data_IF_253872845783
#
_entry.id   IF_253872845783
#
_cell.length_a   1.000
_cell.length_b   1.000
_cell.length_c   1.000
_cell.angle_alpha   90.00
_cell.angle_beta   90.00
_cell.angle_gamma   90.00
#
_symmetry.space_group_name_H-M   'P 1'
#
loop_
_entity.id
_entity.type
_entity.pdbx_description
1 polymer ?
#
# COMPACT_ATOMS: atom_id res chain seq x y z
N UNK A 1 -22.62 14.40 -23.31
CA UNK A 1 -21.38 14.10 -22.45
C UNK A 1 -20.38 14.97 -23.88
N UNK A 2 -19.45 15.36 -23.57
CA UNK A 2 -18.39 16.54 -24.56
C UNK A 2 -17.07 15.88 -23.57
N UNK A 3 -16.26 16.21 -24.71
CA UNK A 3 -14.34 15.54 -24.38
C UNK A 3 -14.42 14.01 -24.79
N UNK A 4 -13.13 13.45 -24.85
CA UNK A 4 -12.88 12.35 -24.67
C UNK A 4 -12.99 11.44 -23.68
N UNK A 5 -13.89 10.57 -23.51
CA UNK A 5 -14.22 9.97 -23.03
C UNK A 5 -14.35 8.32 -22.98
N UNK A 6 -13.39 7.72 -22.25
CA UNK A 6 -13.48 5.96 -22.46
C UNK A 6 -13.97 5.40 -21.40
N UNK A 7 -14.29 4.33 -21.43
CA UNK A 7 -14.97 2.88 -20.51
C UNK A 7 -15.67 3.47 -19.56
N UNK A 8 -16.49 4.42 -19.76
CA UNK A 8 -17.72 4.98 -19.33
C UNK A 8 -19.26 4.31 -19.83
N UNK A 9 -19.63 3.61 -18.19
CA UNK A 9 -20.69 2.46 -18.41
C UNK A 9 -22.15 3.11 -18.30
N UNK A 10 -22.95 3.30 -18.75
CA UNK A 10 -24.82 4.18 -18.55
C UNK A 10 -25.89 2.82 -18.38
N UNK A 11 -26.19 2.32 -17.43
CA UNK A 11 -27.07 1.41 -17.39
C UNK A 11 -28.41 2.68 -17.15
N UNK A 12 -29.63 2.18 -18.11
CA UNK A 12 -30.82 2.54 -17.82
C UNK A 12 -32.06 1.55 -16.83
N UNK A 13 -33.20 2.33 -16.64
CA UNK A 13 -33.99 1.47 -16.11
C UNK A 13 -35.06 1.05 -17.12
N UNK A 14 -34.92 1.35 -18.14
CA UNK A 14 -36.07 1.45 -19.38
C UNK A 14 -35.57 0.28 -20.51
N UNK A 15 -36.26 -0.10 -20.99
CA UNK A 15 -36.05 -0.73 -22.62
C UNK A 15 -36.22 -0.01 -23.69
N UNK A 16 -35.70 1.41 -23.42
CA UNK A 16 -35.74 2.22 -24.61
C UNK A 16 -34.95 2.96 -23.90
N UNK A 17 -33.81 3.66 -24.89
CA UNK A 17 -32.90 5.04 -24.87
C UNK A 17 -32.73 6.01 -25.95
N UNK A 18 -32.64 6.78 -25.51
CA UNK A 18 -32.53 8.15 -26.70
C UNK A 18 -31.33 8.76 -26.44
N UNK A 19 -30.09 8.33 -27.65
CA UNK A 19 -29.41 8.88 -27.97
C UNK A 19 -29.40 10.46 -28.68
N UNK A 20 -28.95 11.21 -28.40
CA UNK A 20 -28.65 12.78 -29.26
C UNK A 20 -27.63 13.39 -29.30
N UNK A 21 -27.23 13.62 -30.46
CA UNK A 21 -25.41 14.36 -30.98
C UNK A 21 -25.85 14.97 -31.13
N UNK A 22 -25.29 16.42 -30.62
CA UNK A 22 -25.24 17.68 -31.23
C UNK A 22 -23.87 18.21 -31.49
N UNK A 23 -23.31 18.73 -32.70
CA UNK A 23 -22.24 19.57 -32.77
C UNK A 23 -22.63 20.97 -33.14
N UNK A 24 -21.39 22.19 -33.47
CA UNK A 24 -20.93 23.40 -33.98
C UNK A 24 -20.28 22.54 -35.10
N UNK A 25 -20.66 24.48 -36.11
CA UNK A 25 -19.51 24.07 -37.46
C UNK A 25 -18.37 24.42 -37.01
N UNK A 26 -18.06 24.58 -36.50
CA UNK A 26 -16.46 25.22 -36.16
C UNK A 26 -15.39 24.11 -35.66
N UNK A 27 -15.57 23.10 -34.81
CA UNK A 27 -14.59 22.53 -34.79
C UNK A 27 -14.92 20.25 -34.95
N UNK A 28 -14.59 19.25 -35.40
CA UNK A 28 -14.46 18.19 -36.10
C UNK A 28 -13.87 17.00 -35.26
N UNK A 29 -13.92 15.87 -35.07
CA UNK A 29 -13.21 14.84 -34.24
C UNK A 29 -13.67 13.73 -34.79
N UNK A 30 -13.45 12.41 -34.52
CA UNK A 30 -13.58 10.68 -35.05
C UNK A 30 -15.01 10.63 -34.34
N UNK A 31 -15.27 11.20 -33.83
CA UNK A 31 -16.95 10.98 -33.09
C UNK A 31 -16.83 9.76 -31.81
N UNK A 32 -17.77 9.12 -32.10
CA UNK A 32 -17.83 7.71 -30.26
C UNK A 32 -18.44 6.71 -31.73
N UNK A 33 -17.84 5.27 -31.07
CA UNK A 33 -18.65 4.63 -31.00
C UNK A 33 -19.01 3.71 -29.71
N UNK A 34 -20.44 2.92 -29.61
CA UNK A 34 -21.03 2.80 -28.36
C UNK A 34 -21.47 1.29 -28.92
N UNK A 35 -21.02 0.33 -27.93
CA UNK A 35 -21.40 -0.95 -28.01
C UNK A 35 -22.72 -1.07 -26.54
N UNK A 36 -23.98 -2.11 -27.15
CA UNK A 36 -24.53 -2.06 -25.88
C UNK A 36 -25.47 -3.07 -25.89
N UNK A 37 -25.60 -3.89 -24.31
CA UNK A 37 -26.42 -5.23 -24.83
C UNK A 37 -28.16 -5.04 -23.84
N UNK A 38 -28.83 -5.40 -24.13
CA UNK A 38 -29.71 -5.88 -23.22
C UNK A 38 -30.07 -6.70 -22.13
N UNK A 39 -30.71 -6.02 -21.14
CA UNK A 39 -30.45 -6.97 -19.68
C UNK A 39 -31.98 -7.87 -19.35
N UNK A 40 -32.68 -8.74 -19.78
CA UNK A 40 -33.66 -9.20 -19.46
C UNK A 40 -33.71 -10.09 -18.16
N UNK A 41 -35.19 -10.08 -18.00
CA UNK A 41 -35.48 -10.52 -16.09
C UNK A 41 -35.60 -11.77 -15.91
N UNK A 42 -34.73 -12.46 -16.81
CA UNK A 42 -34.13 -13.88 -16.49
C UNK A 42 -32.36 -14.40 -16.78
N UNK A 43 -31.85 -13.63 -17.55
CA UNK A 43 -30.82 -13.62 -17.90
C UNK A 43 -29.76 -12.96 -16.62
N UNK A 44 -29.25 -13.95 -15.80
CA UNK A 44 -28.72 -13.71 -14.20
C UNK A 44 -27.28 -13.33 -15.06
N UNK A 45 -26.91 -12.94 -16.53
CA UNK A 45 -25.56 -11.80 -16.70
C UNK A 45 -25.46 -10.38 -15.73
N UNK A 46 -24.13 -11.17 -15.18
CA UNK A 46 -23.65 -9.95 -14.62
C UNK A 46 -21.92 -8.84 -15.34
N UNK A 47 -22.01 -7.69 -15.66
CA UNK A 47 -20.51 -7.02 -15.71
C UNK A 47 -20.33 -5.96 -14.48
N UNK A 48 -19.41 -6.21 -14.30
CA UNK A 48 -18.99 -5.64 -12.81
C UNK A 48 -17.56 -4.82 -13.01
N UNK A 49 -17.28 -3.91 -12.98
CA UNK A 49 -16.34 -2.87 -13.47
C UNK A 49 -15.54 -1.92 -12.12
N UNK A 50 -16.02 -2.35 -11.08
CA UNK A 50 -15.61 -1.24 -9.97
C UNK A 50 -14.75 -2.32 -9.90
N UNK A 51 -13.38 -1.58 -8.97
CA UNK A 51 -12.39 -2.03 -8.02
C UNK A 51 -11.90 -2.99 -7.24
N UNK A 52 -13.46 -3.10 -6.87
CA UNK A 52 -13.63 -4.40 -5.53
C UNK A 52 -15.26 -4.75 -5.44
N UNK A 53 -15.44 -5.83 -5.01
CA UNK A 53 -16.95 -5.89 -4.85
C UNK A 53 -17.45 -7.09 -4.28
N UNK A 54 -18.29 -7.87 -4.31
CA UNK A 54 -19.33 -8.54 -3.78
C UNK A 54 -20.39 -9.56 -5.01
N UNK A 55 -19.76 -10.53 -5.11
CA UNK A 55 -20.83 -11.73 -5.86
C UNK A 55 -21.08 -12.70 -4.70
N UNK A 56 -22.67 -12.88 -5.45
CA UNK A 56 -23.62 -13.96 -4.55
C UNK A 56 -24.48 -14.43 -5.52
N UNK A 57 -24.43 -15.89 -5.21
CA UNK A 57 -25.26 -16.56 -6.50
C UNK A 57 -26.88 -16.21 -5.57
N UNK A 58 -27.81 -16.50 -7.52
CA UNK A 58 -29.16 -16.39 -7.40
C UNK A 58 -29.34 -16.98 -5.55
N UNK A 59 -30.03 -15.92 -5.18
CA UNK A 59 -31.33 -16.60 -4.03
C UNK A 59 -30.27 -16.34 -3.05
N UNK A 60 -29.25 -15.87 -3.13
CA UNK A 60 -28.59 -15.73 -1.35
C UNK A 60 -28.87 -14.93 -0.87
N UNK A 61 -28.72 -15.22 0.71
CA UNK A 61 -28.31 -16.00 1.40
C UNK A 61 -29.24 -17.56 1.37
N UNK A 62 -30.38 -17.62 0.59
CA UNK A 62 -31.76 -18.64 0.88
C UNK A 62 -30.75 -19.40 -0.47
N UNK A 63 -31.82 -20.59 -0.74
CA UNK A 63 -31.60 -21.49 -1.53
C UNK A 63 -31.53 -20.80 -2.93
N UNK A 64 -30.70 -21.41 -4.18
CA UNK A 64 -30.63 -20.54 -5.55
C UNK A 64 -31.68 -21.87 -6.17
N UNK A 65 -32.04 -21.26 -7.29
CA UNK A 65 -33.40 -22.15 -7.94
C UNK A 65 -32.46 -22.99 -8.75
N UNK A 66 -33.34 -23.97 -9.52
CA UNK A 66 -32.92 -24.83 -10.49
C UNK A 66 -32.60 -24.61 -11.39
N UNK A 67 -31.64 -25.46 -12.44
CA UNK A 67 -31.11 -25.17 -14.16
C UNK A 67 -30.68 -23.62 -13.64
N UNK A 68 -29.71 -23.00 -12.84
CA UNK A 68 -29.47 -21.63 -13.04
C UNK A 68 -28.22 -21.92 -13.87
N UNK A 69 -28.28 -21.14 -14.95
CA UNK A 69 -27.24 -20.54 -15.60
C UNK A 69 -26.72 -19.21 -15.71
N UNK A 70 -25.69 -19.05 -14.80
CA UNK A 70 -25.11 -17.42 -14.90
C UNK A 70 -24.15 -17.37 -14.77
N UNK A 71 -23.75 -15.98 -15.67
CA UNK A 71 -22.70 -15.46 -15.85
C UNK A 71 -21.93 -14.08 -15.45
N UNK A 72 -21.24 -14.46 -14.57
CA UNK A 72 -20.35 -12.87 -13.79
C UNK A 72 -19.18 -12.06 -14.50
N UNK A 73 -19.14 -11.26 -15.96
CA UNK A 73 -17.93 -11.42 -15.93
C UNK A 73 -17.93 -9.26 -15.01
N UNK A 74 -16.18 -9.84 -14.49
CA UNK A 74 -15.20 -8.98 -13.46
C UNK A 74 -14.07 -8.42 -14.99
N UNK A 75 -14.30 -6.89 -15.12
CA UNK A 75 -13.42 -6.24 -16.05
C UNK A 75 -13.08 -5.41 -14.85
N UNK A 76 -12.02 -5.10 -14.61
CA UNK A 76 -11.29 -4.23 -13.86
C UNK A 76 -10.18 -3.11 -15.21
N UNK A 77 -9.33 -2.01 -14.70
CA UNK A 77 -8.62 -1.69 -15.42
C UNK A 77 -7.68 -2.26 -15.91
N UNK A 78 -6.97 -1.54 -17.43
CA UNK A 78 -5.88 -2.97 -17.63
C UNK A 78 -4.57 -2.91 -17.23
N UNK A 79 -4.50 -2.30 -16.25
CA UNK A 79 -3.03 -2.28 -15.60
C UNK A 79 -3.26 -3.35 -14.18
N UNK A 80 -4.35 -3.32 -13.96
CA UNK A 80 -4.83 -4.34 -13.02
C UNK A 80 -5.05 -6.25 -12.96
N UNK A 81 -4.72 -6.85 -11.74
CA UNK A 81 -5.75 -8.61 -12.26
C UNK A 81 -6.89 -8.82 -11.38
N UNK A 82 -7.09 -9.50 -10.70
CA UNK A 82 -8.18 -9.74 -9.98
C UNK A 82 -8.06 -10.64 -9.13
N UNK A 83 -8.29 -10.43 -8.10
CA UNK A 83 -8.09 -11.60 -7.01
C UNK A 83 -9.73 -11.84 -6.19
N UNK A 84 -9.73 -13.14 -6.32
CA UNK A 84 -11.38 -13.25 -6.30
C UNK A 84 -11.07 -14.46 -4.90
N UNK A 85 -12.21 -13.90 -4.12
CA UNK A 85 -11.79 -15.05 -2.88
C UNK A 85 -13.38 -15.56 -2.44
N UNK A 86 -13.34 -16.86 -2.32
CA UNK A 86 -15.27 -17.33 -1.32
C UNK A 86 -15.23 -17.21 0.19
N UNK A 87 -16.19 -16.81 0.37
CA UNK A 87 -16.06 -16.72 1.72
C UNK A 87 -17.32 -17.68 2.15
N UNK A 88 -18.17 -17.62 1.44
CA UNK A 88 -19.08 -18.87 1.54
C UNK A 88 -19.33 -19.84 0.17
N UNK A 89 -19.20 -21.13 0.16
CA UNK A 89 -19.71 -22.17 -0.38
C UNK A 89 -20.37 -23.13 -0.12
N UNK A 90 -21.73 -23.61 -0.45
CA UNK A 90 -22.80 -24.48 0.24
C UNK A 90 -23.50 -24.81 -1.26
N UNK A 91 -22.97 -25.98 -2.27
CA UNK A 91 -23.34 -26.22 -3.48
C UNK A 91 -23.96 -27.83 -3.37
N UNK A 92 -24.61 -28.71 -4.24
CA UNK A 92 -24.14 -30.01 -4.42
C UNK A 92 -23.44 -29.91 -4.87
N UNK A 93 -22.71 -31.59 -4.15
CA UNK A 93 -21.87 -32.25 -4.33
C UNK A 93 -21.61 -33.26 -5.36
N UNK A 94 -21.23 -33.42 -6.67
CA UNK A 94 -21.01 -34.02 -6.98
C UNK A 94 -19.61 -34.69 -7.62
N UNK A 95 -19.14 -35.61 -8.01
CA UNK A 95 -17.65 -36.26 -8.32
C UNK A 95 -17.09 -35.28 -9.51
N UNK A 96 -15.92 -34.57 -9.20
CA UNK A 96 -15.17 -33.57 -10.45
C UNK A 96 -16.92 -32.73 -10.73
N UNK A 97 -17.72 -32.27 -9.66
CA UNK A 97 -18.58 -31.25 -9.43
C UNK A 97 -19.59 -30.99 -10.60
N UNK A 98 -19.67 -32.24 -11.17
CA UNK A 98 -21.22 -32.93 -12.44
C UNK A 98 -22.27 -32.03 -12.24
N UNK A 99 -22.65 -32.24 -10.50
CA UNK A 99 -24.15 -31.50 -10.27
C UNK A 99 -24.57 -29.97 -10.66
N UNK A 100 -23.96 -28.83 -9.62
CA UNK A 100 -24.46 -27.76 -9.37
C UNK A 100 -22.39 -27.45 -9.54
N UNK A 101 -21.83 -26.00 -9.81
CA UNK A 101 -20.64 -25.60 -10.05
C UNK A 101 -20.41 -24.00 -10.07
N UNK A 102 -19.10 -23.62 -9.46
CA UNK A 102 -19.19 -22.42 -9.82
C UNK A 102 -17.76 -22.89 -10.81
N UNK A 103 -17.82 -22.23 -12.09
CA UNK A 103 -16.04 -22.45 -12.75
C UNK A 103 -15.69 -21.07 -13.04
N UNK A 104 -14.53 -20.57 -13.22
CA UNK A 104 -13.57 -19.58 -12.76
C UNK A 104 -12.78 -19.55 -14.05
N UNK A 105 -12.45 -18.45 -15.01
CA UNK A 105 -11.95 -18.49 -16.43
C UNK A 105 -10.78 -17.30 -15.78
N UNK A 106 -10.28 -17.18 -16.20
CA UNK A 106 -8.63 -16.12 -16.74
C UNK A 106 -9.15 -15.41 -17.82
N UNK A 107 -9.44 -14.76 -17.96
CA UNK A 107 -10.24 -13.76 -19.29
C UNK A 107 -11.65 -13.20 -19.45
N UNK A 108 -11.67 -12.70 -20.38
CA UNK A 108 -13.47 -12.27 -20.52
C UNK A 108 -14.30 -13.60 -21.46
N UNK A 109 -14.22 -14.67 -21.57
CA UNK A 109 -14.25 -15.57 -22.50
C UNK A 109 -14.36 -17.12 -21.92
N UNK A 110 -15.07 -17.84 -22.64
CA UNK A 110 -15.51 -19.20 -22.22
C UNK A 110 -14.23 -20.30 -22.69
N UNK A 111 -13.79 -20.21 -23.68
CA UNK A 111 -12.59 -19.87 -24.47
C UNK A 111 -11.11 -19.48 -23.11
N UNK A 112 -11.39 -18.75 -22.50
CA UNK A 112 -9.94 -18.61 -21.75
C UNK A 112 -9.62 -19.37 -20.66
N UNK A 113 -8.63 -19.60 -20.14
CA UNK A 113 -7.96 -20.73 -19.32
C UNK A 113 -8.53 -20.68 -18.21
N UNK A 114 -9.36 -21.80 -17.78
CA UNK A 114 -10.03 -22.23 -16.74
C UNK A 114 -9.21 -22.43 -15.49
N UNK A 115 -9.32 -21.91 -14.75
CA UNK A 115 -8.65 -21.49 -13.49
C UNK A 115 -8.88 -22.88 -12.17
N UNK A 116 -10.25 -22.87 -12.67
CA UNK A 116 -10.76 -23.89 -11.28
C UNK A 116 -12.44 -24.12 -11.72
N UNK A 117 -13.03 -25.36 -11.21
CA UNK A 117 -14.09 -25.88 -10.67
C UNK A 117 -14.41 -25.95 -9.33
N UNK A 118 -15.69 -25.27 -8.71
CA UNK A 118 -16.04 -25.61 -7.37
C UNK A 118 -17.17 -25.79 -6.85
N UNK A 119 -17.40 -27.08 -6.56
CA UNK A 119 -18.65 -27.42 -5.54
C UNK A 119 -18.87 -27.63 -3.87
N UNK A 120 -17.40 -27.39 -3.14
CA UNK A 120 -17.39 -27.79 -2.03
C UNK A 120 -16.40 -26.91 -1.44
N UNK A 121 -16.34 -26.94 0.06
CA UNK A 121 -15.24 -26.05 0.97
C UNK A 121 -13.84 -26.84 0.92
N UNK A 122 -13.47 -28.01 0.47
CA UNK A 122 -12.38 -28.29 0.31
C UNK A 122 -11.48 -28.31 -0.96
N UNK A 123 -12.35 -27.35 -1.88
CA UNK A 123 -11.77 -26.61 -2.85
C UNK A 123 -10.86 -25.59 -2.85
N UNK A 124 -9.92 -25.07 -3.53
CA UNK A 124 -9.10 -23.89 -3.21
C UNK A 124 -10.12 -22.63 -3.51
N UNK A 125 -10.32 -22.08 -2.53
CA UNK A 125 -11.22 -20.91 -1.92
C UNK A 125 -10.94 -19.34 -2.48
N UNK A 126 -9.33 -19.42 -3.32
CA UNK A 126 -9.02 -18.36 -3.44
C UNK A 126 -8.43 -18.59 -5.10
N UNK A 127 -8.89 -17.36 -6.21
CA UNK A 127 -8.21 -17.03 -7.13
C UNK A 127 -7.63 -16.15 -7.73
N UNK A 128 -6.43 -16.20 -8.63
CA UNK A 128 -6.00 -14.74 -9.18
C UNK A 128 -5.82 -14.84 -10.60
N UNK A 129 -6.20 -13.74 -11.76
CA UNK A 129 -6.42 -13.67 -12.68
C UNK A 129 -4.75 -13.36 -13.31
N UNK A 130 -4.40 -13.85 -14.59
CA UNK A 130 -3.49 -13.32 -15.57
C UNK A 130 -3.67 -11.99 -15.88
N UNK A 131 -5.02 -11.75 -16.40
CA UNK A 131 -5.30 -10.44 -17.43
C UNK A 131 -6.54 -9.78 -16.31
N UNK A 132 -6.71 -8.43 -17.11
CA UNK A 132 -7.80 -7.38 -15.89
C UNK A 132 -9.26 -7.66 -16.26
N UNK A 133 -9.23 -9.25 -16.46
CA UNK A 133 -10.73 -9.93 -16.78
C UNK A 133 -10.67 -11.10 -15.70
N UNK A 134 -12.00 -11.68 -15.20
CA UNK A 134 -12.02 -12.59 -14.91
C UNK A 134 -13.73 -13.11 -15.61
N UNK A 135 -13.70 -14.11 -15.75
CA UNK A 135 -15.37 -14.88 -15.86
C UNK A 135 -15.72 -16.16 -15.11
N UNK A 136 -16.81 -15.48 -14.35
CA UNK A 136 -17.35 -16.58 -13.56
C UNK A 136 -18.88 -17.40 -14.49
N UNK A 137 -18.82 -18.22 -14.28
CA UNK A 137 -20.06 -19.32 -14.43
C UNK A 137 -20.52 -19.82 -12.86
N UNK A 138 -21.57 -19.84 -13.19
CA UNK A 138 -22.19 -20.73 -11.87
C UNK A 138 -23.55 -21.17 -12.67
N UNK A 139 -23.50 -22.69 -12.31
CA UNK A 139 -24.20 -23.79 -13.31
C UNK A 139 -24.76 -24.22 -11.80
N UNK A 140 -26.28 -24.42 -11.91
CA UNK A 140 -27.30 -26.09 -11.15
C UNK A 140 -28.23 -26.68 -12.14
N UNK A 141 -28.26 -28.26 -11.62
CA UNK A 141 -28.74 -28.98 -12.22
C UNK A 141 -30.48 -29.05 -12.05
N UNK A 142 -31.09 -30.13 -12.17
CA UNK A 142 -32.40 -30.26 -12.04
C UNK A 142 -33.38 -29.94 -10.48
N UNK A 143 -32.29 -30.48 -9.51
CA UNK A 143 -32.10 -30.61 -8.13
C UNK A 143 -31.31 -30.07 -6.75
N UNK A 144 -32.00 -30.50 -5.40
CA UNK A 144 -31.25 -30.14 -4.74
C UNK A 144 -30.13 -29.27 -4.59
N UNK A 145 -30.73 -27.79 -4.56
CA UNK A 145 -30.81 -26.94 -4.42
C UNK A 145 -29.70 -26.22 -2.81
N UNK A 146 -28.73 -25.68 -3.01
CA UNK A 146 -28.19 -25.18 -1.07
C UNK A 146 -28.13 -23.65 -1.42
N UNK A 147 -27.40 -23.02 -0.44
CA UNK A 147 -27.40 -21.80 -0.04
C UNK A 147 -26.72 -20.71 -1.14
N UNK A 148 -26.41 -21.77 -1.76
CA UNK A 148 -25.01 -20.88 -2.65
C UNK A 148 -23.88 -20.48 -2.64
N UNK A 149 -23.44 -20.02 -3.04
CA UNK A 149 -22.02 -18.87 -2.70
C UNK A 149 -22.05 -17.53 -2.50
N UNK A 150 -21.18 -17.24 -1.87
CA UNK A 150 -20.51 -15.92 -1.76
C UNK A 150 -19.08 -15.23 -1.85
N UNK A 151 -18.67 -14.91 -2.71
CA UNK A 151 -17.17 -14.49 -2.95
C UNK A 151 -17.13 -12.60 -2.96
N UNK A 152 -15.75 -12.24 -2.60
CA UNK A 152 -15.47 -10.76 -2.50
C UNK A 152 -14.10 -10.70 -3.61
N UNK A 153 -14.14 -9.95 -4.70
CA UNK A 153 -13.11 -9.83 -5.59
C UNK A 153 -12.81 -8.41 -5.30
N UNK A 154 -11.17 -8.22 -5.95
CA UNK A 154 -10.43 -6.85 -5.95
C UNK A 154 -9.53 -6.53 -6.89
N UNK A 155 -9.59 -5.66 -7.38
CA UNK A 155 -8.42 -5.02 -8.33
C UNK A 155 -7.00 -4.91 -7.60
N UNK A 156 -5.85 -5.96 -8.24
CA UNK A 156 -4.84 -5.75 -7.34
C UNK A 156 -4.13 -5.31 -8.91
N UNK A 157 -2.98 -4.61 -8.51
CA UNK A 157 -1.64 -4.16 -10.03
C UNK A 157 -1.34 -4.97 -10.31
N UNK A 158 -1.64 -4.97 -11.57
CA UNK A 158 -0.36 -6.59 -12.29
C UNK A 158 0.79 -6.44 -11.85
N UNK A 159 1.60 -5.47 -11.28
CA UNK A 159 3.18 -5.18 -11.68
C UNK A 159 3.40 -5.15 -9.85
N UNK A 160 2.68 -5.51 -9.18
CA UNK A 160 3.84 -5.82 -7.58
C UNK A 160 3.93 -7.49 -7.77
N UNK A 161 4.77 -7.53 -9.14
CA UNK A 161 5.85 -8.28 -10.02
C UNK A 161 7.12 -8.44 -8.81
N UNK A 162 8.06 -9.37 -8.59
CA UNK A 162 9.26 -9.47 -8.42
C UNK A 162 9.86 -10.33 -9.34
N UNK A 163 10.95 -9.92 -9.83
CA UNK A 163 11.48 -11.08 -10.60
C UNK A 163 12.81 -11.26 -10.31
N UNK A 164 13.60 -12.42 -9.95
CA UNK A 164 14.42 -12.98 -9.22
C UNK A 164 14.29 -12.36 -8.10
N UNK A 165 15.30 -12.58 -6.59
CA UNK A 165 15.74 -13.14 -5.36
C UNK A 165 15.56 -11.42 -4.68
N UNK A 166 15.68 -10.41 -5.12
CA UNK A 166 15.43 -8.87 -4.41
C UNK A 166 14.27 -9.37 -3.59
N UNK A 167 14.65 -9.35 -1.94
CA UNK A 167 13.43 -8.95 -0.63
C UNK A 167 13.01 -7.99 -0.80
N UNK A 168 11.44 -8.16 -1.02
CA UNK A 168 10.47 -7.22 -0.73
C UNK A 168 9.42 -7.57 0.20
N UNK A 169 9.19 -6.67 1.02
CA UNK A 169 8.18 -6.61 1.98
C UNK A 169 7.68 -5.51 1.86
N UNK A 170 6.03 -5.93 1.05
CA UNK A 170 4.87 -5.29 0.61
C UNK A 170 3.81 -4.38 1.52
N UNK A 171 3.62 -3.75 2.13
CA UNK A 171 2.44 -2.54 2.62
C UNK A 171 1.43 -2.72 1.46
N UNK A 172 -0.15 -2.15 1.67
CA UNK A 172 -0.73 -1.52 1.05
C UNK A 172 -0.43 -0.08 0.59
N UNK A 173 -0.11 0.52 1.24
CA UNK A 173 0.57 1.95 1.15
C UNK A 173 2.39 2.54 0.75
N UNK A 174 3.02 1.58 1.66
CA UNK A 174 4.46 1.66 1.50
C UNK A 174 4.67 0.27 1.61
N UNK A 175 6.48 -0.53 1.37
CA UNK A 175 7.19 -1.22 1.97
C UNK A 175 8.53 -0.83 1.57
N UNK A 176 9.28 -1.89 1.60
CA UNK A 176 10.54 -2.08 1.16
C UNK A 176 10.97 -2.76 0.52
N UNK A 177 12.49 -2.64 0.16
CA UNK A 177 12.83 -3.54 -0.92
C UNK A 177 14.49 -3.11 -0.25
N UNK A 178 14.99 -4.85 -0.14
CA UNK A 178 16.72 -5.22 -0.19
C UNK A 178 16.86 -5.73 -1.55
N UNK A 179 18.49 -5.93 -1.11
CA UNK A 179 19.47 -7.18 -2.18
C UNK A 179 19.21 -8.28 -1.61
N UNK A 180 19.16 -8.89 -2.42
CA UNK A 180 19.14 -10.50 -1.71
C UNK A 180 20.56 -10.71 -0.70
N UNK A 181 20.02 -11.17 0.32
CA UNK A 181 20.83 -12.19 1.58
C UNK A 181 21.06 -10.73 2.90
N UNK A 182 20.68 -9.44 2.36
CA UNK A 182 20.85 -7.78 2.90
C UNK A 182 20.00 -7.96 4.42
N UNK A 183 21.02 -8.34 5.57
CA UNK A 183 22.68 -7.43 5.63
C UNK A 183 23.40 -7.40 5.30
N UNK A 184 23.20 -9.06 5.02
CA UNK A 184 24.94 -9.63 4.39
C UNK A 184 25.02 -9.83 3.00
N UNK A 185 26.03 -10.10 2.48
CA UNK A 185 26.16 -10.08 1.00
C UNK A 185 25.50 -10.39 -0.28
N UNK A 186 25.14 -9.69 -0.98
CA UNK A 186 24.98 -10.29 -2.17
C UNK A 186 25.10 -11.30 -2.93
N UNK A 187 24.85 -12.12 -3.61
CA UNK A 187 25.26 -13.09 -4.21
C UNK A 187 25.82 -12.84 -5.39
N UNK A 188 26.72 -12.82 -6.19
CA UNK A 188 27.33 -12.67 -7.29
C UNK A 188 26.14 -12.97 -8.52
N UNK A 189 26.15 -12.43 -10.30
CA UNK A 189 25.36 -12.95 -11.04
C UNK A 189 24.01 -12.70 -10.39
N UNK A 190 23.45 -11.87 -9.81
CA UNK A 190 22.13 -11.12 -9.27
C UNK A 190 21.81 -10.44 -10.10
N UNK A 191 20.00 -11.08 -10.97
CA UNK A 191 19.65 -10.01 -11.18
C UNK A 191 18.23 -10.28 -11.00
N UNK A 192 18.03 -8.73 -10.05
CA UNK A 192 16.39 -8.86 -9.62
C UNK A 192 15.69 -7.53 -10.09
N UNK A 193 14.59 -7.32 -10.34
CA UNK A 193 13.67 -6.24 -10.39
C UNK A 193 12.22 -6.27 -10.13
N UNK A 194 11.39 -5.09 -9.30
CA UNK A 194 10.75 -5.09 -8.79
C UNK A 194 10.11 -3.96 -9.17
N UNK A 195 8.29 -3.99 -10.00
CA UNK A 195 7.81 -3.20 -10.49
C UNK A 195 6.63 -2.78 -9.51
N UNK A 196 6.86 -1.11 -8.65
CA UNK A 196 5.57 -0.67 -7.99
C UNK A 196 5.11 0.11 -8.87
N UNK A 197 3.85 0.10 -8.52
CA UNK A 197 2.60 0.69 -8.77
C UNK A 197 1.74 1.37 -7.64
N UNK A 198 1.71 2.62 -7.64
CA UNK A 198 0.79 3.52 -7.12
C UNK A 198 -0.72 3.91 -7.55
N UNK A 199 -1.33 4.09 -6.19
CA UNK A 199 -2.99 4.52 -7.09
C UNK A 199 -2.84 5.99 -8.67
N UNK A 200 -3.57 5.87 -9.35
CA UNK A 200 -3.54 7.02 -10.28
C UNK A 200 -3.34 7.89 -10.27
N UNK A 201 -3.97 8.08 -8.78
CA UNK A 201 -3.86 9.90 -8.20
C UNK A 201 -2.72 10.24 -7.47
N UNK A 202 -1.52 9.20 -7.00
CA UNK A 202 -0.39 9.10 -6.14
C UNK A 202 1.04 9.02 -6.89
N UNK A 203 1.95 9.67 -6.25
CA UNK A 203 3.60 9.41 -6.92
C UNK A 203 4.17 7.98 -5.77
N UNK A 204 5.28 7.77 -6.21
CA UNK A 204 5.99 6.80 -5.45
C UNK A 204 7.32 7.54 -4.91
N UNK A 205 7.47 7.65 -3.68
CA UNK A 205 8.53 8.23 -2.96
C UNK A 205 9.03 7.03 -2.97
N UNK A 206 10.86 7.16 -2.82
CA UNK A 206 11.74 6.13 -2.41
C UNK A 206 12.84 6.92 -1.87
N UNK A 207 13.40 6.38 -0.26
CA UNK A 207 14.14 6.39 0.58
C UNK A 207 15.26 5.36 0.13
N UNK A 208 16.35 5.44 -0.02
CA UNK A 208 17.02 4.76 0.07
C UNK A 208 18.48 5.01 0.90
N UNK A 209 17.69 4.48 2.32
CA UNK A 209 18.25 4.24 3.48
C UNK A 209 19.97 3.42 3.54
N UNK A 210 20.13 2.20 2.78
CA UNK A 210 21.36 2.05 2.83
C UNK A 210 21.56 1.61 1.67
N UNK A 211 22.94 2.31 1.17
CA UNK A 211 23.33 1.32 -0.32
C UNK A 211 25.25 1.64 -0.53
N UNK A 212 25.83 -0.34 -0.15
CA UNK A 212 27.31 -0.52 -0.28
C UNK A 212 27.17 -1.56 -1.58
N UNK A 213 27.50 -1.08 -2.53
CA UNK A 213 27.72 -1.79 -3.87
C UNK A 213 28.75 -1.63 -4.17
N UNK A 214 29.57 -2.38 -5.58
CA UNK A 214 30.85 -1.97 -6.30
C UNK A 214 31.29 -0.73 -6.24
N UNK A 215 32.01 -0.20 -6.19
CA UNK A 215 32.09 1.48 -7.16
C UNK A 215 32.95 1.21 -8.26
N UNK A 216 31.83 1.74 -9.53
CA UNK A 216 32.38 2.21 -10.56
C UNK A 216 32.03 3.45 -11.17
N UNK A 217 32.79 3.88 -12.18
CA UNK A 217 33.03 5.50 -12.78
C UNK A 217 31.25 5.79 -13.06
N UNK A 218 30.82 4.45 -13.92
CA UNK A 218 29.65 4.52 -14.32
C UNK A 218 28.30 4.00 -14.13
N UNK A 219 28.79 2.86 -12.57
CA UNK A 219 27.69 2.23 -12.20
C UNK A 219 27.79 0.71 -13.31
N UNK A 220 28.89 0.55 -14.13
CA UNK A 220 28.88 -0.44 -14.99
C UNK A 220 28.73 -2.20 -14.44
N UNK A 221 29.36 -2.08 -13.84
CA UNK A 221 29.47 -3.72 -13.11
C UNK A 221 27.53 -3.88 -12.30
N UNK A 222 28.49 -3.54 -10.64
CA UNK A 222 26.95 -3.69 -10.12
C UNK A 222 26.59 -2.23 -10.00
N UNK A 223 24.77 -1.89 -9.81
CA UNK A 223 24.54 -1.08 -9.92
C UNK A 223 22.77 -1.52 -8.92
N UNK A 224 22.44 -0.50 -9.09
CA UNK A 224 20.71 -0.18 -8.52
C UNK A 224 20.67 1.02 -9.41
N UNK A 225 19.23 0.28 -10.10
CA UNK A 225 18.84 1.36 -11.21
C UNK A 225 16.92 1.57 -10.46
N UNK A 226 16.82 2.87 -10.91
CA UNK A 226 15.66 3.44 -10.77
C UNK A 226 14.86 3.88 -12.28
N UNK A 227 13.94 3.23 -12.54
CA UNK A 227 13.24 3.96 -13.59
C UNK A 227 12.26 4.41 -13.19
N UNK A 228 10.83 5.63 -13.72
CA UNK A 228 10.23 6.31 -13.39
C UNK A 228 9.45 5.59 -14.46
N UNK A 229 8.19 5.48 -14.52
CA UNK A 229 6.98 5.49 -15.77
C UNK A 229 7.44 3.93 -16.50
N UNK A 230 5.99 3.74 -17.43
CA UNK A 230 5.92 2.70 -17.99
C UNK A 230 7.08 2.75 -19.08
N UNK A 231 7.30 1.40 -20.05
CA UNK A 231 8.04 1.52 -21.22
C UNK A 231 6.65 1.43 -21.94
N UNK A 232 6.88 2.18 -23.52
CA UNK A 232 8.46 2.61 -23.67
C UNK A 232 9.03 4.23 -22.53
N UNK A 233 8.53 4.68 -22.49
CA UNK A 233 8.47 5.62 -21.93
C UNK A 233 9.35 5.85 -20.65
N UNK A 234 9.90 4.95 -20.30
CA UNK A 234 10.49 4.70 -18.61
C UNK A 234 11.49 6.02 -19.15
N UNK A 235 12.06 6.43 -18.12
CA UNK A 235 12.63 7.42 -17.55
C UNK A 235 13.86 7.07 -16.67
N UNK A 236 15.37 6.84 -16.15
CA UNK A 236 16.05 6.44 -15.37
C UNK A 236 16.37 7.77 -14.45
N UNK A 237 15.48 7.73 -13.39
CA UNK A 237 15.67 8.37 -12.06
C UNK A 237 17.02 8.35 -11.22
N UNK A 238 18.06 7.49 -11.27
CA UNK A 238 18.91 6.75 -11.34
C UNK A 238 20.04 5.71 -11.46
N UNK A 239 20.71 5.35 -11.61
CA UNK A 239 21.90 4.17 -11.42
C UNK A 239 22.59 4.51 -9.99
N UNK A 240 22.66 3.40 -9.48
CA UNK A 240 23.70 3.99 -8.04
C UNK A 240 24.85 2.81 -8.07
N UNK A 241 25.74 3.13 -7.56
CA UNK A 241 26.52 2.25 -7.33
C UNK A 241 27.81 2.86 -6.43
N UNK A 242 29.03 1.74 -5.81
CA UNK A 242 29.09 2.55 -4.63
C UNK A 242 28.51 2.69 -2.84
N UNK A 243 29.59 3.83 -2.21
CA UNK A 243 28.40 3.64 -1.01
C UNK A 243 27.64 4.91 -0.50
N UNK A 244 26.77 5.14 -0.27
CA UNK A 244 26.22 6.17 -0.06
C UNK A 244 26.28 6.36 1.71
N UNK A 245 26.66 7.87 1.96
CA UNK A 245 26.49 8.31 3.92
C UNK A 245 25.52 8.71 4.00
N UNK A 246 24.36 9.33 2.93
CA UNK A 246 23.14 10.20 3.70
C UNK A 246 22.04 9.12 3.16
N UNK A 247 20.75 9.32 3.53
CA UNK A 247 19.93 8.61 2.81
C UNK A 247 19.59 9.54 1.60
N UNK A 248 19.12 8.53 0.46
CA UNK A 248 18.90 9.36 -1.19
C UNK A 248 17.91 9.27 -0.94
N UNK A 249 16.71 10.55 -1.48
CA UNK A 249 15.46 10.28 -1.48
C UNK A 249 15.54 10.71 -3.36
N UNK A 250 13.91 10.07 -3.59
CA UNK A 250 13.98 10.13 -4.69
C UNK A 250 11.77 10.39 -4.96
N UNK A 251 11.60 10.92 -5.84
CA UNK A 251 10.29 11.42 -6.24
C UNK A 251 9.77 10.68 -7.45
N UNK A 252 8.79 9.83 -7.79
CA UNK A 252 8.50 9.84 -9.13
C UNK A 252 7.77 10.73 -9.71
N UNK A 253 7.61 10.84 -11.22
CA UNK A 253 6.36 11.70 -11.82
C UNK A 253 5.25 11.08 -12.45
N UNK A 254 5.95 9.73 -12.43
CA UNK A 254 4.14 8.67 -12.73
C UNK A 254 3.84 8.16 -11.49
N UNK A 255 2.81 7.39 -11.62
CA UNK A 255 2.09 6.58 -10.55
C UNK A 255 3.48 4.93 -10.56
N UNK A 256 4.09 5.06 -11.50
CA UNK A 256 5.02 3.81 -11.56
C UNK A 256 6.64 4.06 -11.30
N UNK A 257 7.04 2.83 -10.76
CA UNK A 257 8.59 3.01 -10.42
C UNK A 257 9.03 1.29 -10.91
N UNK A 258 10.22 0.79 -11.35
CA UNK A 258 11.03 0.26 -11.29
C UNK A 258 12.08 0.14 -11.10
N UNK A 259 12.60 -0.48 -9.82
CA UNK A 259 13.69 -1.18 -9.33
C UNK A 259 14.19 -2.47 -9.83
N UNK A 260 15.40 -2.54 -10.22
CA UNK A 260 16.32 -3.27 -10.79
C UNK A 260 17.61 -3.20 -10.00
N UNK A 261 18.28 -4.50 -9.70
CA UNK A 261 19.37 -4.57 -9.04
C UNK A 261 20.03 -5.65 -9.80
N UNK A 262 21.54 -5.20 -9.96
CA UNK A 262 22.33 -6.24 -11.02
C UNK A 262 23.57 -6.30 -10.65
N UNK A 263 24.01 -7.25 -10.22
CA UNK A 263 25.83 -7.75 -9.65
C UNK A 263 26.33 -8.80 -10.84
N UNK A 264 27.38 -8.06 -11.33
CA UNK A 264 28.23 -8.99 -11.89
C UNK A 264 29.17 -10.26 -11.62
N UNK A 265 30.02 -11.00 -11.67
CA UNK A 265 30.55 -12.34 -11.30
C UNK A 265 31.96 -12.02 -10.09
N UNK A 266 31.69 -10.72 -9.67
CA UNK A 266 32.73 -10.21 -8.45
C UNK A 266 32.49 -9.26 -7.45
N UNK A 267 33.08 -8.82 -6.54
CA UNK A 267 32.89 -8.21 -5.51
C UNK A 267 31.81 -7.76 -5.25
N UNK A 268 31.13 -8.47 -4.23
CA UNK A 268 30.05 -8.53 -3.11
C UNK A 268 29.80 -7.62 -1.93
N UNK A 269 29.12 -7.10 -1.85
CA UNK A 269 28.80 -6.27 -0.71
C UNK A 269 27.34 -6.43 0.18
N UNK A 270 27.65 -5.38 1.24
CA UNK A 270 26.02 -6.00 2.05
C UNK A 270 24.88 -5.48 0.83
N UNK A 271 25.06 -4.30 -0.03
CA UNK A 271 23.42 -4.53 -1.06
C UNK A 271 23.24 -3.36 -1.03
N UNK A 272 22.34 -2.94 -0.80
CA UNK A 272 21.05 -2.26 -0.43
C UNK A 272 19.62 -2.10 0.21
N UNK A 273 19.23 -0.95 0.65
CA UNK A 273 18.01 -0.88 1.60
C UNK A 273 16.95 -0.33 1.40
N UNK A 274 16.35 -0.05 0.57
CA UNK A 274 15.24 1.54 0.88
C UNK A 274 13.59 1.28 1.10
N UNK A 275 13.16 1.93 1.28
CA UNK A 275 11.69 1.86 2.08
C UNK A 275 10.98 2.88 0.44
N UNK A 276 9.53 2.73 0.37
CA UNK A 276 8.66 3.68 -0.53
C UNK A 276 7.51 3.69 0.24
N UNK A 277 6.58 5.08 -0.19
CA UNK A 277 5.62 5.00 0.03
C UNK A 277 4.55 5.85 -1.07
N UNK A 278 3.26 5.90 -1.10
CA UNK A 278 2.35 6.58 -2.05
C UNK A 278 1.80 7.30 -1.44
N UNK A 279 1.99 8.63 -1.96
CA UNK A 279 1.42 10.14 -1.45
C UNK A 279 0.47 10.63 -2.85
N UNK A 280 -0.58 11.25 -2.43
CA UNK A 280 -1.33 12.00 -3.27
C UNK A 280 -0.57 13.38 -4.05
N UNK A 281 -0.54 13.78 -5.38
CA UNK A 281 -0.09 15.11 -5.79
C UNK A 281 -1.20 16.08 -4.81
N UNK A 282 -0.01 16.91 -4.57
CA UNK A 282 -0.95 18.41 -3.94
C UNK A 282 -0.84 19.21 -5.19
N UNK A 283 -1.62 19.61 -5.44
CA UNK A 283 -2.39 20.07 -6.79
C UNK A 283 -1.62 21.71 -6.55
N UNK A 284 -0.87 22.24 -7.04
CA UNK A 284 -0.89 23.57 -6.96
C UNK A 284 -1.57 24.51 -7.36
N UNK A 285 -2.22 24.79 -5.69
CA UNK A 285 -3.54 25.76 -6.08
C UNK A 285 -2.85 26.97 -6.69
N UNK A 286 -3.10 27.25 -7.68
CA UNK A 286 -3.43 28.59 -8.72
C UNK A 286 -4.59 28.80 -9.33
N UNK A 287 -5.83 29.26 -8.64
CA UNK A 287 -7.03 29.62 -9.15
C UNK A 287 -8.14 29.59 -7.97
N UNK A 288 -7.91 30.76 -7.95
CA UNK A 288 -9.25 31.67 -6.90
C UNK A 288 -10.90 31.40 -7.96
N UNK A 289 -11.59 30.34 -6.94
CA UNK A 289 -13.20 30.49 -7.27
C UNK A 289 -13.85 29.91 -6.35
N UNK A 290 -14.40 31.05 -5.13
CA UNK A 290 -15.13 30.81 -3.80
C UNK A 290 -16.53 29.85 -4.08
N UNK A 291 -17.02 28.73 -3.16
CA UNK A 291 -18.23 28.13 -2.84
C UNK A 291 -18.54 27.61 -1.63
N UNK A 292 -18.98 27.26 -1.28
CA UNK A 292 -19.46 27.49 0.45
C UNK A 292 -18.42 26.19 1.44
N UNK A 293 -18.33 26.31 2.22
CA UNK A 293 -17.97 25.43 3.53
C UNK A 293 -19.27 24.05 3.83
N UNK A 294 -18.22 22.88 3.23
CA UNK A 294 -18.83 21.65 4.16
C UNK A 294 -18.25 20.82 4.44
N UNK A 295 -18.17 21.31 6.03
CA UNK A 295 -17.06 20.11 7.35
C UNK A 295 -15.72 19.62 6.69
N UNK A 296 -14.82 20.54 7.11
CA UNK A 296 -13.13 19.68 7.77
C UNK A 296 -13.65 18.49 8.22
N UNK A 297 -12.98 17.73 8.22
CA UNK A 297 -12.62 16.75 9.62
C UNK A 297 -11.39 17.20 10.43
N UNK A 298 -11.78 17.14 11.49
CA UNK A 298 -10.05 18.07 12.45
C UNK A 298 -9.25 16.80 11.85
N UNK A 299 -7.55 17.12 11.48
CA UNK A 299 -6.92 16.99 11.42
C UNK A 299 -5.74 16.83 12.90
N UNK A 300 -5.98 16.05 13.46
CA UNK A 300 -5.26 15.83 14.67
C UNK A 300 -3.63 16.50 14.83
N UNK A 301 -3.51 17.54 15.65
CA UNK A 301 -2.07 18.09 15.26
C UNK A 301 -1.38 18.25 16.70
N UNK A 302 -0.39 16.91 16.72
CA UNK A 302 0.68 16.71 17.70
C UNK A 302 1.47 17.95 18.08
N UNK A 303 1.69 18.35 19.03
CA UNK A 303 2.58 19.23 19.81
C UNK A 303 4.05 19.19 20.36
N UNK A 304 5.21 19.52 20.60
CA UNK A 304 5.76 19.23 21.60
C UNK A 304 6.26 20.16 22.63
N UNK A 305 6.32 20.06 23.98
CA UNK A 305 6.70 20.91 24.66
C UNK A 305 7.62 20.69 26.29
N UNK A 306 8.57 21.32 26.21
CA UNK A 306 9.77 21.29 27.45
C UNK A 306 9.50 22.10 28.19
N UNK A 307 9.08 21.76 29.35
CA UNK A 307 8.71 23.02 30.44
C UNK A 307 7.80 23.90 30.38
N UNK A 308 6.44 23.20 29.74
CA UNK A 308 5.31 24.01 28.99
C UNK A 308 5.56 25.16 28.03
N UNK A 309 6.60 24.99 27.50
CA UNK A 309 7.14 25.65 26.50
C UNK A 309 7.63 25.05 25.06
N UNK A 310 6.55 25.60 23.88
CA UNK A 310 6.86 24.89 22.84
C UNK A 310 8.66 24.87 22.37
N UNK A 311 8.43 23.36 21.40
CA UNK A 311 9.56 23.30 20.70
C UNK A 311 8.97 23.41 18.86
N UNK A 312 9.12 24.79 18.99
CA UNK A 312 8.46 24.52 17.20
C UNK A 312 9.60 24.54 16.26
N UNK A 313 9.79 24.12 15.16
CA UNK A 313 10.57 24.29 14.12
C UNK A 313 11.83 25.45 13.55
N UNK A 314 12.08 25.95 14.25
CA UNK A 314 13.41 26.96 14.12
C UNK A 314 14.22 27.67 15.53
N UNK A 315 15.00 27.33 15.15
CA UNK A 315 16.16 27.46 16.56
C UNK A 315 16.11 26.41 16.93
N UNK A 316 16.88 25.38 17.00
CA UNK A 316 16.98 23.97 18.12
C UNK A 316 17.76 24.69 19.06
N UNK A 317 17.12 24.45 20.54
CA UNK A 317 18.19 24.15 21.82
C UNK A 317 19.18 23.54 21.64
N UNK A 318 20.33 23.00 21.67
CA UNK A 318 21.24 22.43 21.12
C UNK A 318 20.75 20.99 22.21
N UNK A 319 21.29 19.87 21.12
CA UNK A 319 20.45 18.96 21.42
C UNK A 319 19.20 18.22 21.32
N UNK A 320 18.31 19.10 21.23
CA UNK A 320 17.15 18.78 20.89
C UNK A 320 16.92 18.41 19.12
N UNK A 321 16.21 17.79 18.64
CA UNK A 321 15.47 17.95 17.01
C UNK A 321 14.73 16.92 17.06
N UNK A 322 13.18 18.22 16.67
CA UNK A 322 11.83 16.86 15.79
C UNK A 322 12.20 16.73 14.73
N UNK A 323 12.24 15.40 14.59
CA UNK A 323 12.15 14.48 13.13
C UNK A 323 11.54 14.72 12.22
N UNK A 324 9.99 14.43 12.76
CA UNK A 324 8.68 14.19 12.55
C UNK A 324 7.40 14.94 13.80
N UNK A 325 6.01 14.63 12.66
CA UNK A 325 5.57 15.59 14.15
C UNK A 325 4.83 14.55 15.21
N UNK A 326 5.58 13.14 15.31
CA UNK A 326 5.08 12.37 16.01
C UNK A 326 6.35 12.19 17.09
N UNK A 327 7.94 12.07 16.50
CA UNK A 327 9.05 11.94 17.61
C UNK A 327 9.57 13.28 17.23
N UNK A 328 10.32 13.02 19.00
CA UNK A 328 11.25 13.95 19.17
C UNK A 328 12.94 12.90 20.09
N UNK A 329 13.86 13.55 19.14
CA UNK A 329 14.95 12.89 19.40
C UNK A 329 15.87 14.27 20.60
N UNK A 330 16.68 13.51 20.91
CA UNK A 330 17.27 14.42 22.09
C UNK A 330 18.75 14.01 22.19
N UNK A 331 19.59 14.64 21.53
CA UNK A 331 21.34 14.47 20.83
C UNK A 331 22.03 15.01 22.15
N UNK A 332 22.12 13.31 22.94
CA UNK A 332 22.97 13.39 24.02
C UNK A 332 22.94 14.55 25.63
N UNK A 333 21.73 13.83 26.13
CA UNK A 333 21.53 14.00 27.85
C UNK A 333 22.26 15.27 28.05
N UNK A 334 22.22 16.56 28.48
CA UNK A 334 23.10 16.97 29.45
C UNK A 334 22.12 17.37 30.65
N UNK A 335 22.74 18.14 32.00
CA UNK A 335 22.34 18.78 32.60
C UNK A 335 21.06 19.76 32.49
N UNK A 336 21.41 20.30 31.20
CA UNK A 336 20.19 21.63 31.08
C UNK A 336 19.36 20.84 29.82
N UNK A 337 19.16 19.37 29.45
CA UNK A 337 17.90 18.78 29.06
C UNK A 337 17.38 18.01 29.68
N UNK A 338 17.16 18.44 31.06
CA UNK A 338 16.77 17.51 32.12
C UNK A 338 15.23 18.49 32.16
N UNK A 339 13.80 17.89 32.30
CA UNK A 339 12.79 18.38 32.48
C UNK A 339 11.95 17.71 32.22
N UNK A 340 10.77 18.24 32.42
CA UNK A 340 9.55 17.54 31.36
C UNK A 340 8.91 18.11 30.01
N UNK A 341 9.06 16.88 29.52
CA UNK A 341 8.38 16.79 28.34
C UNK A 341 7.07 16.04 27.98
N UNK A 342 6.13 16.77 27.18
CA UNK A 342 4.96 16.98 27.12
C UNK A 342 4.91 16.63 25.82
N UNK A 343 3.85 15.53 25.48
CA UNK A 343 2.97 15.50 24.08
C UNK A 343 1.71 15.65 23.95
N UNK A 344 1.12 16.82 23.15
CA UNK A 344 -0.29 17.11 23.04
C UNK A 344 -0.71 16.80 21.93
N UNK A 345 -1.62 15.81 21.95
CA UNK A 345 -2.50 15.86 20.51
C UNK A 345 -3.63 16.90 20.85
N UNK A 346 -3.74 17.98 19.46
CA UNK A 346 -4.97 18.62 19.59
C UNK A 346 -5.79 18.15 18.81
N UNK A 347 -7.15 17.72 18.87
CA UNK A 347 -8.20 18.01 17.73
C UNK A 347 -9.37 19.15 18.18
N UNK A 348 -10.18 19.27 17.07
CA UNK A 348 -11.11 20.73 17.66
C UNK A 348 -11.93 20.45 18.42
N UNK A 349 -11.94 19.59 19.10
CA UNK A 349 -13.13 19.21 20.78
C UNK A 349 -12.37 18.95 21.67
N UNK A 350 -10.91 18.20 21.08
CA UNK A 350 -10.33 17.88 22.89
C UNK A 350 -8.70 18.12 22.59
N UNK A 351 -7.88 18.66 23.43
CA UNK A 351 -6.39 18.26 23.66
C UNK A 351 -6.75 17.48 24.37
N UNK A 352 -5.80 16.28 24.04
CA UNK A 352 -5.42 15.16 25.14
C UNK A 352 -3.45 15.03 25.24
N UNK A 353 -3.05 15.50 26.29
CA UNK A 353 -1.87 15.06 26.90
C UNK A 353 -0.86 14.59 27.75
N UNK A 354 -0.20 13.59 27.17
CA UNK A 354 0.81 12.68 28.30
C UNK A 354 2.32 13.72 28.60
N UNK A 355 2.16 13.56 29.78
CA UNK A 355 3.95 14.40 30.01
C UNK A 355 4.46 13.05 30.90
N UNK A 356 5.64 13.45 30.64
CA UNK A 356 6.83 12.67 31.55
C UNK A 356 8.17 13.28 31.81
N UNK A 357 9.31 13.07 32.86
CA UNK A 357 10.36 14.08 33.62
C UNK A 357 11.40 13.03 32.67
N UNK A 358 12.22 13.26 32.52
CA UNK A 358 13.36 13.02 32.43
C UNK A 358 14.64 13.90 33.14
N UNK A 359 14.94 12.87 34.10
CA UNK A 359 16.20 13.68 34.85
C UNK A 359 17.86 12.83 34.35
N UNK A 360 18.65 14.11 34.68
CA UNK A 360 19.98 13.77 34.20
C UNK A 360 20.93 13.15 35.33
N UNK A 361 21.70 12.08 35.27
CA UNK A 361 22.34 11.82 36.66
C UNK A 361 23.95 12.02 35.91
N UNK A 362 24.63 11.93 36.56
CA UNK A 362 26.52 11.88 36.77
C UNK A 362 26.62 10.93 36.72
N UNK A 363 27.34 10.07 35.99
CA UNK A 363 27.77 9.38 35.98
C UNK A 363 29.45 9.09 36.30
N UNK A 364 29.45 8.05 37.84
CA UNK A 364 30.76 7.72 37.87
C UNK A 364 31.07 6.60 36.96
N UNK A 365 32.02 6.67 36.15
CA UNK A 365 32.47 5.37 34.98
C UNK A 365 33.17 4.20 36.26
N UNK A 366 32.95 3.20 36.06
CA UNK A 366 33.24 2.20 36.97
C UNK A 366 33.48 1.16 36.26
N UNK A 367 34.53 0.47 35.52
CA UNK A 367 34.49 0.01 34.64
C UNK A 367 34.15 -2.34 35.14
N UNK A 368 34.00 -2.79 34.29
CA UNK A 368 34.22 -4.24 33.79
C UNK A 368 32.55 -4.92 34.73
N UNK A 369 32.14 -5.87 33.34
CA UNK A 369 31.75 -6.73 33.36
C UNK A 369 30.61 -7.22 34.33
N UNK A 370 28.97 -7.44 34.10
CA UNK A 370 28.77 -8.81 34.19
C UNK A 370 27.23 -9.17 33.46
N UNK A 371 26.72 -9.62 32.93
CA UNK A 371 25.56 -10.10 32.23
C UNK A 371 24.88 -10.20 33.71
N UNK A 372 23.36 -9.72 33.23
CA UNK A 372 21.71 -9.62 33.84
C UNK A 372 21.42 -9.64 35.03
N UNK A 373 20.56 -8.30 34.77
CA UNK A 373 19.29 -7.97 36.16
C UNK A 373 18.24 -7.43 35.16
N UNK A 374 17.08 -7.76 35.55
CA UNK A 374 15.71 -7.56 35.15
C UNK A 374 15.03 -6.91 35.98
N UNK A 375 14.72 -5.48 35.30
CA UNK A 375 13.51 -4.93 36.77
C UNK A 375 12.63 -4.45 35.62
N UNK A 376 11.17 -4.32 36.44
CA UNK A 376 10.40 -3.92 35.26
C UNK A 376 9.67 -2.56 35.72
N UNK A 377 8.53 -1.44 35.29
CA UNK A 377 7.88 -0.72 35.23
C UNK A 377 8.75 0.34 36.06
N UNK A 378 9.24 1.14 35.04
CA UNK A 378 9.81 2.61 35.39
C UNK A 378 8.77 3.59 35.89
N UNK A 379 8.76 4.58 36.90
CA UNK A 379 7.90 5.82 37.97
C UNK A 379 7.96 7.07 36.71
N UNK A 380 7.51 7.81 37.27
CA UNK A 380 7.37 9.07 36.24
C UNK A 380 8.55 9.72 35.94
N UNK A 381 9.47 9.15 36.97
CA UNK A 381 10.69 9.86 36.77
C UNK A 381 12.25 8.38 36.46
N UNK A 382 12.42 8.58 34.83
CA UNK A 382 13.53 7.77 34.46
C UNK A 382 14.28 8.92 34.07
N UNK A 383 15.35 8.22 34.77
CA UNK A 383 16.91 9.00 34.88
C UNK A 383 17.70 8.50 33.55
N UNK A 384 18.09 9.12 33.17
CA UNK A 384 19.48 8.57 31.86
C UNK A 384 20.75 9.21 32.21
N UNK A 385 21.75 9.01 32.14
CA UNK A 385 23.42 9.27 32.23
C UNK A 385 23.88 10.13 31.40
N UNK A 386 24.50 11.25 31.64
CA UNK A 386 24.92 12.44 31.03
C UNK A 386 25.56 11.62 30.06
N UNK A 387 25.60 12.13 28.96
CA UNK A 387 26.20 11.88 27.90
C UNK A 387 25.41 10.84 26.14
N UNK A 388 23.93 10.07 27.54
CA UNK A 388 23.25 9.55 26.74
C UNK A 388 22.35 9.91 25.83
N UNK A 389 21.77 9.08 24.78
CA UNK A 389 20.78 9.74 24.35
C UNK A 389 19.72 9.06 24.62
N UNK A 390 18.17 10.18 24.19
CA UNK A 390 17.01 9.82 24.03
C UNK A 390 16.00 9.93 22.73
N UNK A 391 14.97 9.09 22.49
CA UNK A 391 14.28 9.14 21.57
C UNK A 391 12.61 9.22 22.20
N UNK A 392 12.14 10.35 21.48
CA UNK A 392 9.93 9.70 22.45
C UNK A 392 9.39 10.21 21.06
N UNK A 393 8.56 8.64 21.26
CA UNK A 393 7.74 8.77 20.13
C UNK A 393 6.26 8.92 20.90
N UNK A 394 4.83 9.46 20.38
CA UNK A 394 4.25 10.05 20.56
C UNK A 394 2.95 9.40 18.89
N UNK A 395 2.72 8.41 20.14
CA UNK A 395 1.55 7.47 19.44
C UNK A 395 -0.23 7.96 19.10
N UNK A 396 -0.77 8.21 18.34
CA UNK A 396 -2.39 8.22 18.40
C UNK A 396 -2.92 6.92 17.80
N UNK A 397 -3.75 6.26 18.29
CA UNK A 397 -4.56 5.27 17.93
C UNK A 397 -6.12 5.16 18.86
N UNK A 398 -6.82 5.52 18.27
CA UNK A 398 -7.98 6.01 18.68
C UNK A 398 -8.61 5.42 20.02
N UNK A 399 -8.76 6.52 20.59
CA UNK A 399 -8.99 7.14 21.90
C UNK A 399 -8.16 6.88 22.85
N UNK A 400 -6.87 6.51 22.83
CA UNK A 400 -5.86 6.13 23.60
C UNK A 400 -4.14 6.85 23.05
N UNK A 401 -3.51 7.31 23.66
CA UNK A 401 -2.17 7.72 23.58
C UNK A 401 -1.44 7.30 24.09
N UNK A 402 -0.72 6.33 23.31
CA UNK A 402 0.24 5.69 23.48
C UNK A 402 1.96 6.47 23.48
N UNK A 403 2.52 6.36 24.68
CA UNK A 403 4.38 6.85 24.78
C UNK A 403 5.02 5.80 24.42
N UNK A 404 5.88 5.60 23.54
CA UNK A 404 7.03 4.85 23.53
C UNK A 404 8.40 5.57 23.76
N UNK A 405 9.04 5.10 25.24
CA UNK A 405 10.19 5.64 25.59
C UNK A 405 11.69 5.03 24.56
N UNK A 406 12.23 5.00 23.51
CA UNK A 406 13.60 4.54 23.06
C UNK A 406 14.81 4.99 23.11
N UNK A 407 15.71 4.33 23.95
CA UNK A 407 17.53 4.40 23.94
C UNK A 407 18.01 3.49 23.30
N UNK A 408 18.45 4.37 22.47
CA UNK A 408 19.46 3.77 21.19
C UNK A 408 18.60 2.52 20.55
N UNK A 409 17.30 2.86 20.14
CA UNK A 409 16.88 2.49 19.12
C UNK A 409 16.40 0.76 20.10
N UNK A 410 15.99 0.98 21.67
CA UNK A 410 15.50 -0.03 22.13
C UNK A 410 14.43 0.26 22.90
N UNK A 411 13.29 0.10 22.93
CA UNK A 411 12.46 0.53 23.82
C UNK A 411 12.36 0.51 25.24
N UNK A 412 12.61 1.42 26.44
CA UNK A 412 13.09 1.62 27.35
C UNK A 412 11.89 1.15 27.81
N UNK A 413 10.57 1.26 27.46
CA UNK A 413 9.06 1.34 28.14
C UNK A 413 7.95 1.00 26.93
N UNK A 414 6.89 0.04 26.80
CA UNK A 414 5.86 0.33 26.67
C UNK A 414 4.72 0.43 26.79
#
# INVERSE_FOLDING_TARGET
MCGNIKDRVIKTNSSTLLVVFHSDPVYEDRGFSVDYFTQSAGDCKTSLTEGSGVIRSPGFPNFYPDKTDCWTLITVNPDKKITLHFDSIDLEYGDNCTFDYVQIYDGATRESTLLGQICSRQDRSSYESTSNSLLLHFHSDESVNKKGYRAHYSAIDKRSLVIGDCLWDSGPTNGTVASPNYPAQYPSLSNCSIWLQAPEDQRIYIEIDSLVVEIEVNCSYDYLKINDGPPPNTKTMGTLCGRINEPKNLTSTTNEVQIVFHSDDFAEFSGFKLRYWFQKNETETTGMESFPELHKHPVAKIRWLKDDHFLAGGSPMPGLKVLTNNTLWIKSMDHHLAGQYTCAIVTDERTVSVSAYILVANGTTNNASSCGIVFRKIPRDSSLTEGEFAHLECLASGSHVQLSWEKDGKALVQ
#
